data_IF_699992236420
#
_entry.id   IF_699992236420
#
_cell.length_a   1.000
_cell.length_b   1.000
_cell.length_c   1.000
_cell.angle_alpha   90.00
_cell.angle_beta   90.00
_cell.angle_gamma   90.00
#
_symmetry.space_group_name_H-M   'P 1'
#
loop_
_entity.id
_entity.type
_entity.pdbx_description
1 polymer ?
#
# COMPACT_ATOMS: atom_id res chain seq x y z
N UNK A 1 -4.13 -3.41 11.89
CA UNK A 1 -3.92 -4.46 11.50
C UNK A 1 -3.81 -3.61 9.52
N UNK A 2 -3.26 -4.38 8.77
CA UNK A 2 -2.45 -3.79 7.62
C UNK A 2 -2.82 -4.48 6.21
N UNK A 3 -3.26 -4.06 4.92
CA UNK A 3 -3.73 -4.54 4.21
C UNK A 3 -1.70 -4.38 3.11
N UNK A 4 -1.70 -6.17 2.70
CA UNK A 4 -0.55 -5.97 1.71
C UNK A 4 -0.84 -6.71 0.59
N UNK A 5 -0.45 -6.37 -0.68
CA UNK A 5 -1.17 -7.48 -1.83
C UNK A 5 0.54 -8.32 -2.01
N UNK A 6 0.85 -9.43 -2.55
CA UNK A 6 1.42 -10.44 -2.96
C UNK A 6 1.75 -9.66 -4.55
N UNK A 7 3.03 -9.70 -4.88
CA UNK A 7 3.49 -8.91 -6.03
C UNK A 7 3.56 -10.10 -7.09
N UNK A 8 2.82 -9.72 -8.32
CA UNK A 8 2.90 -10.73 -9.57
C UNK A 8 3.59 -10.49 -10.33
N UNK A 9 4.29 -9.27 -10.48
CA UNK A 9 5.60 -8.40 -11.13
C UNK A 9 6.64 -8.38 -10.44
N UNK A 10 7.82 -8.68 -11.36
CA UNK A 10 9.48 -8.08 -11.04
C UNK A 10 9.27 -6.77 -11.30
N UNK A 11 9.91 -5.45 -10.22
CA UNK A 11 10.76 -6.50 -9.10
C UNK A 11 10.13 -6.92 -7.68
N UNK A 12 10.81 -8.00 -7.20
CA UNK A 12 10.19 -8.03 -5.88
C UNK A 12 8.75 -9.45 -6.16
N UNK A 13 8.88 -10.07 -7.86
CA UNK A 13 7.82 -11.17 -7.61
C UNK A 13 7.66 -12.03 -6.38
N UNK A 14 6.59 -12.59 -5.90
CA UNK A 14 5.96 -13.43 -4.98
C UNK A 14 5.91 -12.82 -3.32
N UNK A 15 6.60 -11.23 -3.53
CA UNK A 15 6.85 -10.91 -2.10
C UNK A 15 5.70 -10.09 -1.69
N UNK A 16 5.08 -9.78 -0.70
CA UNK A 16 4.12 -9.08 -0.06
C UNK A 16 4.45 -7.82 0.45
N UNK A 17 3.86 -6.73 -0.11
CA UNK A 17 4.36 -5.13 -0.11
C UNK A 17 2.60 -4.17 -0.06
N UNK A 18 3.04 -3.39 0.20
CA UNK A 18 1.77 -2.27 0.59
C UNK A 18 1.05 -1.96 -1.20
N UNK A 19 0.01 -1.98 -1.02
CA UNK A 19 -0.80 -1.38 -2.40
C UNK A 19 -0.03 -0.83 -3.31
N UNK A 20 -0.15 -0.75 -4.89
CA UNK A 20 0.68 0.20 -5.57
C UNK A 20 1.04 -0.26 -6.43
N UNK A 21 1.42 1.16 -7.83
CA UNK A 21 1.89 0.84 -8.47
C UNK A 21 2.37 2.14 -9.25
N UNK A 22 2.39 2.53 -10.44
CA UNK A 22 3.04 3.27 -11.11
C UNK A 22 1.98 4.83 -11.36
N UNK A 23 2.54 5.84 -10.83
CA UNK A 23 2.08 6.67 -11.62
C UNK A 23 1.59 7.03 -12.64
N UNK A 24 0.78 7.60 -13.73
CA UNK A 24 0.03 7.69 -14.70
C UNK A 24 0.92 9.05 -15.24
N UNK A 25 0.34 9.73 -16.53
CA UNK A 25 0.73 10.77 -16.94
C UNK A 25 -0.47 11.25 -16.66
N UNK A 26 -0.40 12.48 -15.65
CA UNK A 26 -1.90 13.51 -15.59
C UNK A 26 -2.31 13.21 -13.94
N UNK A 27 -2.07 12.31 -13.77
CA UNK A 27 -2.63 11.74 -11.71
C UNK A 27 -1.89 12.38 -10.94
N UNK A 28 -2.34 12.90 -9.65
CA UNK A 28 -1.89 12.69 -8.62
C UNK A 28 -1.13 11.59 -7.67
N UNK A 29 -0.62 11.66 -7.16
CA UNK A 29 0.24 10.85 -6.26
C UNK A 29 -1.32 10.03 -5.30
N UNK A 30 -1.82 10.76 -5.27
CA UNK A 30 -3.28 10.47 -4.23
C UNK A 30 -4.18 9.71 -5.13
N UNK A 31 -4.37 10.11 -6.18
CA UNK A 31 -5.74 9.44 -6.92
C UNK A 31 -4.52 8.34 -7.72
N UNK A 32 -3.38 8.00 -7.96
CA UNK A 32 -2.54 6.27 -8.12
C UNK A 32 -2.77 5.74 -7.33
N UNK A 33 -2.60 6.08 -6.09
CA UNK A 33 -2.56 5.55 -4.45
C UNK A 33 -4.08 4.81 -4.42
N UNK A 34 -5.13 5.96 -4.81
CA UNK A 34 -6.67 5.41 -4.69
C UNK A 34 -7.13 4.36 -6.16
N UNK A 35 -6.29 4.34 -7.05
CA UNK A 35 -6.68 3.38 -8.55
C UNK A 35 -6.68 2.21 -8.27
N UNK A 36 -4.88 2.16 -7.72
CA UNK A 36 -4.12 0.97 -7.54
C UNK A 36 -4.78 -0.16 -6.09
N UNK A 37 -5.04 0.85 -5.30
CA UNK A 37 -5.50 0.17 -3.90
C UNK A 37 -6.92 -0.39 -4.53
N UNK A 38 -7.53 -0.11 -5.37
CA UNK A 38 -8.98 -0.61 -6.18
C UNK A 38 -8.36 -1.60 -7.25
N UNK A 39 -8.01 -1.61 -8.34
CA UNK A 39 -7.31 -2.40 -9.67
C UNK A 39 -6.80 -4.02 -8.29
N UNK A 40 -5.96 -3.68 -6.95
CA UNK A 40 -5.35 -5.09 -6.49
C UNK A 40 -6.45 -5.67 -5.60
N UNK A 41 -7.23 -4.52 -4.72
CA UNK A 41 -7.83 -5.00 -3.78
C UNK A 41 -9.52 -5.29 -3.81
N UNK A 42 -9.86 -4.24 -5.01
CA UNK A 42 -11.49 -4.11 -4.81
C UNK A 42 -11.64 -3.45 -3.74
N UNK A 43 -11.06 -2.67 -2.89
CA UNK A 43 -11.64 -1.32 -2.16
C UNK A 43 -11.77 -0.14 -2.67
N UNK A 44 -13.04 -0.11 -2.74
CA UNK A 44 -13.57 1.09 -3.27
C UNK A 44 -13.16 1.97 -4.24
N UNK A 45 -13.88 2.08 -5.37
CA UNK A 45 -13.48 3.20 -6.12
C UNK A 45 -15.22 4.35 -5.74
N UNK A 46 -14.93 5.22 -5.13
CA UNK A 46 -15.64 6.61 -4.92
C UNK A 46 -16.21 6.42 -5.69
N UNK A 47 -16.43 6.78 -6.72
CA UNK A 47 -17.20 7.27 -8.13
C UNK A 47 -18.30 6.55 -8.38
N UNK A 48 -18.61 5.41 -8.04
CA UNK A 48 -19.80 4.34 -8.58
C UNK A 48 -20.69 3.49 -7.51
N UNK A 49 -21.68 4.11 -7.30
CA UNK A 49 -21.90 3.44 -5.73
C UNK A 49 -22.66 1.70 -6.14
N UNK A 50 -21.91 1.26 -6.46
CA UNK A 50 -22.21 -0.20 -6.92
C UNK A 50 -20.80 -1.32 -6.04
N UNK A 51 -20.86 -1.21 -5.28
CA UNK A 51 -20.31 -2.23 -3.42
C UNK A 51 -21.51 -2.58 -2.56
N UNK A 52 -21.55 -3.64 -2.37
CA UNK A 52 -22.42 -4.36 -1.03
C UNK A 52 -21.72 -4.13 0.24
N UNK A 53 -21.20 -2.76 0.33
CA UNK A 53 -20.20 -2.97 1.54
C UNK A 53 -19.88 -1.34 2.04
N UNK A 54 -20.94 -1.24 3.03
CA UNK A 54 -20.83 0.46 3.47
C UNK A 54 -19.43 0.83 3.79
N UNK A 55 -18.21 0.62 3.58
CA UNK A 55 -16.89 0.50 4.12
C UNK A 55 -16.80 2.36 3.56
N UNK A 56 -15.77 2.89 4.50
CA UNK A 56 -15.16 4.33 4.09
C UNK A 56 -13.66 4.31 4.23
N UNK A 57 -12.97 4.40 2.93
CA UNK A 57 -11.88 4.71 2.93
C UNK A 57 -11.73 6.13 3.23
N UNK A 58 -10.77 6.54 4.92
CA UNK A 58 -10.62 8.35 4.98
C UNK A 58 -9.15 8.09 4.85
N UNK A 59 -9.01 9.10 3.53
CA UNK A 59 -7.22 9.19 3.08
C UNK A 59 -7.05 10.26 4.15
N UNK A 60 -5.92 10.48 4.08
CA UNK A 60 -5.35 11.69 4.86
C UNK A 60 -3.90 12.07 3.91
N UNK A 61 -3.54 13.63 4.61
CA UNK A 61 -2.75 14.55 4.15
C UNK A 61 -2.91 15.10 2.08
N UNK A 62 -3.77 14.91 2.15
CA UNK A 62 -3.87 15.04 0.45
C UNK A 62 -2.86 14.95 -0.72
N UNK A 63 -1.99 13.59 -0.19
CA UNK A 63 -0.95 13.77 -1.05
C UNK A 63 -0.13 12.60 -0.20
N UNK A 64 0.79 12.15 -0.23
CA UNK A 64 1.88 11.50 0.12
C UNK A 64 2.32 12.23 1.64
N UNK A 65 2.63 11.00 2.74
CA UNK A 65 3.13 11.49 3.94
C UNK A 65 4.52 11.37 4.22
N UNK A 66 5.37 10.46 3.42
CA UNK A 66 6.73 10.09 3.17
C UNK A 66 7.10 9.82 1.78
N UNK A 67 8.38 9.38 1.44
CA UNK A 67 9.17 8.88 0.57
C UNK A 67 9.71 7.55 0.80
N UNK A 68 10.35 6.61 -0.01
CA UNK A 68 11.61 6.00 0.46
C UNK A 68 11.67 5.69 -0.64
N UNK A 69 13.13 5.02 -0.68
CA UNK A 69 14.29 4.57 -2.30
C UNK A 69 13.36 3.07 -1.99
N UNK A 70 13.59 2.65 -3.08
CA UNK A 70 13.57 0.90 -3.16
C UNK A 70 14.45 1.03 -4.46
N UNK A 71 15.66 0.21 -4.12
CA UNK A 71 17.15 0.57 -4.98
C UNK A 71 17.38 -1.36 -5.16
N UNK A 72 17.45 -1.47 -6.34
CA UNK A 72 17.27 -2.93 -6.99
C UNK A 72 18.93 -3.51 -7.38
N UNK A 73 19.50 -3.63 -7.26
CA UNK A 73 20.67 -4.53 -7.76
C UNK A 73 21.00 -5.48 -8.83
N UNK A 74 21.70 -5.37 -10.10
CA UNK A 74 22.35 -6.35 -10.50
C UNK A 74 23.31 -6.83 -10.05
N UNK A 75 24.02 -8.33 -10.63
CA UNK A 75 25.24 -8.55 -10.36
C UNK A 75 26.17 -8.44 -11.43
N UNK A 76 25.53 -7.74 -12.52
CA UNK A 76 26.35 -7.21 -14.00
C UNK A 76 26.55 -5.81 -14.27
N UNK A 77 25.47 -4.98 -13.87
CA UNK A 77 25.11 -3.87 -14.25
C UNK A 77 25.21 -2.64 -13.10
N UNK A 78 25.55 -3.19 -11.31
CA UNK A 78 25.52 -2.64 -10.25
C UNK A 78 23.98 -2.03 -10.16
N UNK A 79 23.36 -1.07 -10.58
CA UNK A 79 21.63 -0.85 -10.32
C UNK A 79 21.03 -1.23 -11.09
N UNK A 80 19.68 -1.64 -11.39
CA UNK A 80 19.17 -2.31 -12.45
C UNK A 80 17.97 -1.02 -12.08
N UNK A 81 17.43 -0.79 -11.40
CA UNK A 81 16.15 0.21 -10.58
C UNK A 81 16.63 1.08 -9.73
N UNK A 82 15.75 1.70 -9.42
CA UNK A 82 16.26 3.13 -8.48
C UNK A 82 14.00 3.54 -8.50
N UNK A 83 13.67 3.04 -7.49
CA UNK A 83 12.21 3.88 -6.93
C UNK A 83 12.27 4.32 -6.40
N UNK A 84 11.63 5.64 -6.10
CA UNK A 84 11.25 7.13 -5.20
C UNK A 84 9.64 6.47 -5.38
N UNK A 85 9.19 5.84 -3.48
CA UNK A 85 7.78 5.18 -3.42
C UNK A 85 7.37 6.58 -3.06
N UNK A 86 6.09 7.18 -3.40
CA UNK A 86 5.61 8.27 -2.33
C UNK A 86 4.29 7.49 -1.87
N UNK A 87 4.63 7.40 -0.39
CA UNK A 87 3.26 7.08 0.64
C UNK A 87 2.31 7.66 0.65
N UNK A 88 0.93 7.12 0.46
CA UNK A 88 -0.09 7.68 0.94
C UNK A 88 -0.53 6.84 2.10
N UNK A 89 -1.55 7.84 3.04
CA UNK A 89 -2.11 7.08 4.08
C UNK A 89 -3.69 6.92 4.00
N UNK A 90 -4.04 6.10 4.64
CA UNK A 90 -5.94 5.46 4.46
C UNK A 90 -6.65 5.00 5.56
N UNK A 91 -7.13 4.76 5.89
CA UNK A 91 -7.54 4.43 7.16
C UNK A 91 -9.17 3.64 6.54
N UNK A 92 -9.20 2.23 6.80
CA UNK A 92 -10.88 1.80 6.80
C UNK A 92 -11.21 1.77 8.36
N UNK A 93 -12.64 3.02 7.98
CA UNK A 93 -13.85 2.46 8.84
C UNK A 93 -14.55 1.12 8.71
N UNK A 94 -14.33 0.50 9.80
CA UNK A 94 -14.60 -0.71 9.85
C UNK A 94 -14.92 -1.54 10.99
N UNK A 95 -15.85 -2.52 11.62
CA UNK A 95 -15.96 -2.92 12.87
C UNK A 95 -15.04 -4.10 12.65
N UNK A 96 -14.58 -5.24 11.90
CA UNK A 96 -13.66 -5.75 11.51
C UNK A 96 -13.11 -5.69 9.90
N UNK A 97 -11.92 -6.18 10.06
CA UNK A 97 -10.99 -6.34 7.93
C UNK A 97 -12.39 -7.04 7.85
N UNK A 98 -12.47 -6.72 6.46
CA UNK A 98 -13.20 -7.16 5.32
C UNK A 98 -12.41 -7.93 4.57
N UNK A 99 -13.42 -9.08 3.89
CA UNK A 99 -12.78 -9.93 3.63
C UNK A 99 -12.12 -9.52 1.93
N UNK A 100 -10.95 -9.99 1.57
CA UNK A 100 -10.37 -9.31 0.15
C UNK A 100 -10.04 -10.22 -0.81
N UNK A 101 -9.82 -9.77 -2.06
CA UNK A 101 -9.46 -11.01 -2.91
C UNK A 101 -8.50 -9.64 -3.72
N UNK A 102 -7.54 -10.66 -4.31
CA UNK A 102 -6.45 -10.04 -5.22
C UNK A 102 -7.13 -9.65 -6.44
N UNK A 103 -6.76 -8.89 -7.44
CA UNK A 103 -7.19 -8.54 -9.19
C UNK A 103 -5.76 -8.21 -9.41
N UNK A 104 -5.98 -8.03 -10.78
CA UNK A 104 -5.32 -7.77 -11.91
C UNK A 104 -3.70 -8.55 -11.18
N UNK A 105 -2.66 -7.31 -10.96
CA UNK A 105 -1.46 -8.10 -10.87
C UNK A 105 -0.98 -8.48 -9.47
N UNK A 106 -1.75 -8.15 -8.96
CA UNK A 106 -1.85 -9.03 -6.99
C UNK A 106 -1.98 -10.67 -6.70
N UNK A 107 -1.08 -11.59 -6.84
CA UNK A 107 -1.47 -12.75 -6.42
C UNK A 107 -2.20 -13.29 -5.76
N UNK A 108 -2.35 -12.17 -4.51
CA UNK A 108 -3.07 -12.03 -3.46
C UNK A 108 -2.66 -11.25 -2.42
N UNK A 109 -3.71 -10.89 -1.48
CA UNK A 109 -4.53 -9.75 -0.80
C UNK A 109 -5.10 -10.10 0.33
N UNK A 110 -4.29 -9.78 1.90
CA UNK A 110 -5.15 -9.93 2.80
C UNK A 110 -4.32 -8.68 3.98
N UNK A 111 -5.38 -8.47 4.61
CA UNK A 111 -4.71 -8.45 6.07
C UNK A 111 -3.79 -8.88 6.97
N UNK A 112 -3.33 -8.13 7.96
CA UNK A 112 -2.04 -8.45 8.35
C UNK A 112 -1.79 -8.02 9.68
N UNK A 113 -1.36 -8.41 10.79
CA UNK A 113 -1.38 -7.88 11.54
C UNK A 113 0.38 -7.37 12.44
N UNK A 114 0.60 -6.01 12.91
CA UNK A 114 1.88 -5.85 13.01
C UNK A 114 2.97 -6.69 12.86
N UNK A 115 2.42 -7.75 14.25
CA UNK A 115 3.49 -8.48 14.54
C UNK A 115 4.02 -9.55 13.63
N UNK A 116 3.11 -10.55 12.76
CA UNK A 116 3.35 -11.26 11.58
C UNK A 116 4.14 -9.96 10.31
N UNK A 117 4.10 -8.90 10.32
CA UNK A 117 4.12 -8.32 9.08
C UNK A 117 6.12 -8.37 9.36
N UNK A 118 6.42 -7.47 10.95
CA UNK A 118 7.60 -7.67 11.75
C UNK A 118 8.29 -9.04 10.96
N UNK A 119 7.54 -10.19 11.63
CA UNK A 119 8.77 -11.64 11.48
C UNK A 119 8.57 -11.97 10.04
N UNK A 120 7.67 -11.65 9.32
CA UNK A 120 7.80 -12.02 7.40
C UNK A 120 8.71 -10.85 6.82
N UNK A 121 9.01 -9.78 7.12
CA UNK A 121 9.92 -8.69 6.57
C UNK A 121 11.23 -9.44 7.12
N UNK A 122 11.52 -9.87 8.43
CA UNK A 122 12.50 -10.51 8.57
C UNK A 122 13.18 -11.67 8.42
N UNK A 123 12.05 -12.58 7.80
CA UNK A 123 12.39 -13.60 6.68
C UNK A 123 12.18 -13.79 5.18
N UNK A 124 12.25 -12.33 4.96
CA UNK A 124 12.08 -11.42 3.50
C UNK A 124 11.01 -12.02 3.02
N UNK A 125 9.86 -12.05 3.19
CA UNK A 125 8.45 -12.41 2.55
C UNK A 125 7.89 -11.17 2.35
N UNK A 126 7.94 -10.49 3.43
CA UNK A 126 7.39 -8.81 3.29
C UNK A 126 8.78 -8.28 2.77
N UNK A 127 8.56 -6.98 1.67
CA UNK A 127 9.21 -6.36 0.91
C UNK A 127 10.15 -5.50 2.00
N UNK A 128 11.48 -4.75 2.01
CA UNK A 128 11.94 -4.35 3.15
C UNK A 128 11.59 -2.91 3.47
N UNK A 129 11.40 -2.81 3.99
CA UNK A 129 11.43 -1.32 4.27
C UNK A 129 10.17 -1.32 4.93
N UNK A 130 9.11 -1.92 4.02
CA UNK A 130 7.05 -1.72 5.00
C UNK A 130 7.31 -1.39 6.29
N UNK A 131 8.01 -2.18 7.38
CA UNK A 131 7.57 -1.91 8.82
C UNK A 131 7.72 -0.30 9.00
N UNK A 132 9.00 0.28 8.23
CA UNK A 132 9.38 1.49 8.68
C UNK A 132 8.55 2.22 8.03
N UNK A 133 7.76 1.93 6.84
CA UNK A 133 6.22 3.09 6.62
C UNK A 133 5.26 2.52 7.50
N UNK A 134 5.33 1.78 7.83
CA UNK A 134 3.96 1.36 9.04
C UNK A 134 4.45 2.39 10.73
N UNK A 135 5.13 1.87 10.97
CA UNK A 135 5.79 2.62 12.57
C UNK A 135 5.44 4.03 12.26
N UNK A 136 6.36 4.74 10.94
CA UNK A 136 5.88 6.19 10.58
C UNK A 136 4.40 6.73 10.58
N UNK A 137 3.99 5.64 9.91
CA UNK A 137 2.46 5.96 9.65
C UNK A 137 1.69 5.84 10.94
N UNK A 138 1.85 5.24 11.70
CA UNK A 138 0.93 5.13 13.54
C UNK A 138 1.92 6.06 14.10
N UNK A 139 3.36 6.29 14.10
CA UNK A 139 3.59 7.98 14.58
C UNK A 139 2.81 9.27 14.57
N UNK A 140 2.46 9.24 13.20
CA UNK A 140 2.10 10.69 12.65
C UNK A 140 0.58 10.45 13.05
N UNK A 141 -0.16 9.43 12.78
CA UNK A 141 -1.61 9.39 13.21
C UNK A 141 -2.19 9.65 14.68
N UNK A 142 -1.27 8.57 15.56
CA UNK A 142 -1.43 8.53 17.08
C UNK A 142 -1.44 10.09 17.69
N UNK A 143 -0.25 10.91 16.63
CA UNK A 143 0.27 11.93 17.60
C UNK A 143 -0.85 13.35 16.51
N UNK A 144 -1.79 12.89 15.83
CA UNK A 144 -2.52 13.88 15.18
C UNK A 144 -2.36 14.75 13.91
N UNK A 145 -0.80 14.34 13.61
CA UNK A 145 0.05 15.38 12.48
C UNK A 145 -0.82 14.21 11.04
N UNK A 146 -1.29 13.49 11.09
CA UNK A 146 -1.79 12.91 9.38
C UNK A 146 -3.69 13.31 9.18
N UNK A 147 -3.58 14.46 8.82
CA UNK A 147 -4.70 15.60 8.61
C UNK A 147 -6.02 14.43 7.80
N UNK A 148 -7.51 14.04 8.43
CA UNK A 148 -8.25 13.47 7.46
C UNK A 148 -8.60 14.47 6.09
N UNK A 149 -9.14 14.01 5.10
CA UNK A 149 -9.97 14.90 4.04
C UNK A 149 -11.59 15.03 4.70
N UNK A 150 -11.57 16.64 4.79
CA UNK A 150 -12.99 17.07 5.21
C UNK A 150 -13.94 16.30 4.38
#
# INVERSE_FOLDING_TARGET
MYLLVQRGKEPNKGLWSLPGGKIEVGESTLDAAKRELWEETGLLSSTESISQSNLILKWHNNGPFTCTDSIHHSQSYGVSFHYVISQCFAELQSQSPPIIQASDDAMDARWWSPHEMKDAEERGVVTKGVMGVLERSEALYISGLLKCEG
#
